data_IF_320183507585
#
_entry.id   IF_320183507585
#
_cell.length_a   1.000
_cell.length_b   1.000
_cell.length_c   1.000
_cell.angle_alpha   90.00
_cell.angle_beta   90.00
_cell.angle_gamma   90.00
#
_symmetry.space_group_name_H-M   'P 1'
#
loop_
_entity.id
_entity.type
_entity.pdbx_description
1 polymer ?
#
# COMPACT_ATOMS: atom_id res chain seq x y z
N UNK A 1 11.10 -9.28 16.36
CA UNK A 1 9.93 -8.89 15.61
C UNK A 1 8.71 -7.38 15.58
N UNK A 2 8.93 -6.27 15.54
CA UNK A 2 8.26 -5.21 15.98
C UNK A 2 6.51 -5.57 15.49
N UNK A 3 6.14 -5.19 16.73
CA UNK A 3 4.65 -4.85 16.15
C UNK A 3 4.19 -4.61 14.61
N UNK A 4 4.40 -3.56 13.93
CA UNK A 4 4.50 -2.98 12.58
C UNK A 4 4.58 -3.75 11.41
N UNK A 5 6.06 -4.52 12.20
CA UNK A 5 6.02 -5.61 10.82
C UNK A 5 4.82 -6.81 10.61
N UNK A 6 4.19 -6.87 11.64
CA UNK A 6 3.01 -8.33 11.93
C UNK A 6 2.06 -7.94 11.32
N UNK A 7 1.79 -6.10 11.55
CA UNK A 7 0.63 -5.31 10.91
C UNK A 7 0.46 -5.82 9.11
N UNK A 8 1.68 -5.17 9.28
CA UNK A 8 1.91 -4.87 7.57
C UNK A 8 1.39 -6.04 6.94
N UNK A 9 2.83 -7.12 6.89
CA UNK A 9 2.36 -8.48 6.64
C UNK A 9 1.08 -9.20 6.71
N UNK A 10 -0.05 -8.87 7.75
CA UNK A 10 -1.40 -9.33 7.64
C UNK A 10 -2.41 -8.79 6.72
N UNK A 11 -1.79 -7.46 6.74
CA UNK A 11 -2.86 -6.19 6.03
C UNK A 11 -2.30 -6.79 4.40
N UNK A 12 -1.03 -7.29 3.99
CA UNK A 12 -0.86 -7.73 2.76
C UNK A 12 -1.82 -8.86 1.99
N UNK A 13 -1.60 -9.68 3.28
CA UNK A 13 -2.06 -11.12 2.88
C UNK A 13 -3.51 -10.89 2.91
N UNK A 14 -4.15 -10.04 3.54
CA UNK A 14 -5.68 -9.72 3.54
C UNK A 14 -5.78 -9.14 1.56
N UNK A 15 -5.05 -7.88 1.56
CA UNK A 15 -5.13 -7.50 0.01
C UNK A 15 -5.11 -8.19 -0.68
N UNK A 16 -4.08 -9.27 -0.79
CA UNK A 16 -3.78 -10.07 -1.58
C UNK A 16 -5.53 -10.94 -1.80
N UNK A 17 -5.87 -11.73 -0.86
CA UNK A 17 -6.92 -12.48 -0.62
C UNK A 17 -7.95 -11.29 -1.22
N UNK A 18 -8.15 -10.18 -0.81
CA UNK A 18 -9.64 -9.68 -0.95
C UNK A 18 -9.46 -8.70 -2.54
N UNK A 19 -8.52 -8.28 -2.37
CA UNK A 19 -8.18 -7.62 -3.71
C UNK A 19 -8.35 -8.77 -5.13
N UNK A 20 -8.15 -9.94 -5.43
CA UNK A 20 -8.47 -11.00 -6.17
C UNK A 20 -9.77 -11.18 -6.12
N UNK A 21 -10.57 -10.93 -5.49
CA UNK A 21 -12.09 -10.97 -5.42
C UNK A 21 -12.69 -9.55 -6.31
N UNK A 22 -11.83 -8.81 -5.54
CA UNK A 22 -12.30 -7.07 -5.70
C UNK A 22 -12.16 -6.73 -7.51
N UNK A 23 -10.67 -6.83 -8.02
CA UNK A 23 -10.20 -6.13 -9.05
C UNK A 23 -9.70 -7.50 -9.63
N UNK A 24 -10.08 -8.95 -9.59
CA UNK A 24 -9.27 -9.94 -10.42
C UNK A 24 -8.29 -10.06 -9.91
N UNK A 25 -7.94 -12.01 -9.96
CA UNK A 25 -7.03 -12.33 -9.85
C UNK A 25 -5.55 -11.86 -10.33
N UNK A 26 -5.68 -11.89 -12.12
CA UNK A 26 -4.43 -11.05 -12.34
C UNK A 26 -3.89 -9.79 -12.26
N UNK A 27 -4.92 -8.73 -11.70
CA UNK A 27 -4.30 -7.56 -11.74
C UNK A 27 -3.91 -7.10 -9.86
N UNK A 28 -4.09 -8.23 -9.08
CA UNK A 28 -3.27 -8.84 -8.19
C UNK A 28 -2.20 -8.95 -8.26
N UNK A 29 -1.69 -10.05 -9.12
CA UNK A 29 -0.67 -11.08 -9.63
C UNK A 29 0.36 -10.15 -9.97
N UNK A 30 -0.08 -9.10 -11.12
CA UNK A 30 0.86 -7.70 -11.61
C UNK A 30 0.96 -6.82 -10.49
N UNK A 31 0.40 -6.97 -9.69
CA UNK A 31 0.66 -5.54 -8.06
C UNK A 31 1.84 -6.61 -7.39
N UNK A 32 1.45 -8.15 -7.11
CA UNK A 32 2.40 -8.65 -6.83
C UNK A 32 4.17 -8.64 -7.44
N UNK A 33 4.24 -8.69 -8.48
CA UNK A 33 4.78 -8.66 -9.35
C UNK A 33 5.59 -7.46 -9.47
N UNK A 34 5.42 -6.30 -9.82
CA UNK A 34 5.63 -5.29 -9.47
C UNK A 34 6.04 -4.66 -8.05
N UNK A 35 5.70 -5.67 -7.22
CA UNK A 35 6.72 -5.21 -5.81
C UNK A 35 7.40 -5.97 -5.73
N UNK A 36 7.44 -6.83 -6.26
CA UNK A 36 8.69 -8.18 -5.53
C UNK A 36 7.85 -9.42 -4.18
N UNK A 37 6.75 -9.17 -3.97
CA UNK A 37 6.06 -10.08 -3.40
C UNK A 37 5.44 -11.26 -3.68
N UNK A 38 5.81 -12.51 -2.85
CA UNK A 38 5.17 -13.63 -2.99
C UNK A 38 3.61 -13.77 -2.61
N UNK A 39 2.96 -13.88 -3.27
CA UNK A 39 1.56 -13.95 -2.98
C UNK A 39 1.13 -15.10 -2.53
N UNK A 40 0.87 -15.20 -0.71
CA UNK A 40 0.68 -16.46 -0.46
C UNK A 40 -1.15 -16.80 -0.56
N UNK A 41 -0.91 -17.83 -1.51
CA UNK A 41 -2.30 -18.18 -1.70
C UNK A 41 -3.03 -19.21 -0.94
N UNK A 42 -2.25 -19.57 0.26
CA UNK A 42 -2.72 -21.02 0.69
C UNK A 42 -2.35 -20.09 2.47
N UNK A 43 -2.83 -19.86 3.60
CA UNK A 43 -2.12 -19.82 4.84
C UNK A 43 -1.44 -20.94 5.48
N UNK A 44 -1.86 -21.91 5.22
CA UNK A 44 -0.86 -23.35 5.68
C UNK A 44 0.47 -23.57 4.98
N UNK A 45 0.80 -22.75 3.93
CA UNK A 45 1.87 -22.83 3.43
C UNK A 45 2.90 -22.23 4.06
N UNK A 46 3.77 -23.16 5.28
CA UNK A 46 4.69 -22.99 6.11
C UNK A 46 6.32 -22.85 5.32
N UNK A 47 6.16 -22.47 3.95
CA UNK A 47 7.25 -21.96 3.41
C UNK A 47 6.86 -20.27 2.82
N UNK A 48 7.10 -19.68 4.60
CA UNK A 48 7.18 -18.49 4.76
C UNK A 48 8.38 -17.48 4.16
N UNK A 49 8.71 -17.25 2.76
CA UNK A 49 9.90 -16.54 2.01
C UNK A 49 9.20 -15.55 2.82
N UNK A 50 10.31 -15.13 3.98
CA UNK A 50 9.41 -13.50 4.25
C UNK A 50 9.96 -12.34 3.25
N UNK A 51 8.86 -11.97 2.87
CA UNK A 51 8.58 -11.04 2.05
C UNK A 51 9.41 -9.56 3.05
N UNK A 52 10.43 -8.59 2.71
CA UNK A 52 11.29 -7.81 2.96
C UNK A 52 9.57 -6.38 3.36
N UNK A 53 10.15 -6.16 4.25
CA UNK A 53 9.26 -4.78 4.78
C UNK A 53 9.50 -3.67 3.54
N UNK A 54 10.24 -3.82 2.57
CA UNK A 54 10.26 -2.59 1.34
C UNK A 54 9.42 -3.05 0.23
N UNK A 55 9.23 -4.73 0.10
CA UNK A 55 8.41 -5.41 -0.95
C UNK A 55 6.98 -5.01 -0.39
N UNK A 56 6.73 -5.06 1.16
CA UNK A 56 5.28 -4.56 1.00
C UNK A 56 4.96 -3.61 1.29
N UNK A 57 5.73 -2.47 1.27
CA UNK A 57 5.51 -0.91 1.16
C UNK A 57 4.99 -1.15 -0.31
N UNK A 58 6.01 -1.51 -1.24
CA UNK A 58 5.50 -0.95 -2.55
C UNK A 58 4.52 -2.13 -3.04
N UNK A 59 3.82 -2.86 -2.32
CA UNK A 59 3.11 -3.36 -2.75
C UNK A 59 1.86 -2.69 -2.07
N UNK A 60 2.01 -2.10 -1.01
CA UNK A 60 0.39 -0.83 -1.07
C UNK A 60 0.84 0.23 -1.54
N UNK A 61 2.02 0.56 -2.12
CA UNK A 61 2.18 1.77 -3.43
C UNK A 61 1.22 1.54 -4.39
N UNK A 62 1.63 0.09 -4.93
CA UNK A 62 0.95 -0.73 -6.50
C UNK A 62 -0.18 -0.67 -6.24
N UNK A 63 -0.71 -1.50 -5.23
CA UNK A 63 -2.80 -1.34 -4.70
C UNK A 63 -2.87 -0.17 -4.92
N UNK A 64 -2.51 0.73 -4.10
CA UNK A 64 -2.84 2.11 -4.27
C UNK A 64 -3.20 2.61 -5.67
N UNK A 65 -2.81 2.30 -6.75
CA UNK A 65 -3.06 2.63 -8.05
C UNK A 65 -4.34 1.99 -8.53
N UNK A 66 -5.02 0.50 -8.36
CA UNK A 66 -6.19 0.30 -8.44
C UNK A 66 -7.28 0.95 -8.49
N UNK A 67 -6.97 2.35 -7.76
CA UNK A 67 -8.18 3.72 -7.38
C UNK A 67 -8.63 3.65 -6.69
N UNK A 68 -9.30 4.80 -6.67
CA UNK A 68 -10.15 5.32 -5.30
C UNK A 68 -10.10 4.53 -3.45
N UNK A 69 -10.92 3.10 -4.49
CA UNK A 69 -11.70 2.07 -3.51
C UNK A 69 -10.40 1.18 -2.89
N UNK A 70 -9.01 1.12 -3.11
CA UNK A 70 -8.42 0.41 -2.86
C UNK A 70 -7.04 1.24 -1.95
N UNK A 71 -7.36 3.00 -2.54
CA UNK A 71 -6.59 3.35 -1.18
C UNK A 71 -7.66 3.88 0.21
N UNK A 72 -8.88 3.41 0.00
CA UNK A 72 -9.71 3.63 1.17
C UNK A 72 -9.72 2.24 2.01
N UNK A 73 -9.77 1.20 1.12
CA UNK A 73 -9.32 -0.18 1.81
C UNK A 73 -7.96 0.27 2.23
N UNK A 74 -6.96 0.91 2.26
CA UNK A 74 -5.85 0.59 2.95
C UNK A 74 -5.70 1.44 3.79
N UNK A 75 -6.29 2.52 3.64
CA UNK A 75 -6.66 3.41 5.17
C UNK A 75 -7.68 2.92 6.69
N UNK A 76 -8.25 2.37 5.47
CA UNK A 76 -9.27 1.33 6.64
C UNK A 76 -8.34 -0.15 7.75
N UNK A 77 -7.67 -0.64 6.64
CA UNK A 77 -6.79 -1.87 6.91
C UNK A 77 -5.31 -1.26 8.47
N UNK A 78 -5.28 -0.32 7.31
CA UNK A 78 -3.86 0.17 8.65
C UNK A 78 -4.28 0.58 10.25
N UNK A 79 -5.93 1.18 9.59
CA UNK A 79 -6.03 1.20 11.35
C UNK A 79 -6.73 0.01 12.11
N UNK A 80 -6.98 -0.62 11.47
CA UNK A 80 -7.63 -1.80 11.53
C UNK A 80 -5.99 -2.77 12.44
N UNK A 81 -5.22 -2.67 11.66
CA UNK A 81 -3.71 -3.59 11.74
C UNK A 81 -2.53 -2.70 12.71
N UNK A 82 -2.92 -1.82 13.01
CA UNK A 82 -1.90 -1.36 13.48
C UNK A 82 -0.79 -0.53 13.04
N UNK A 83 -1.06 -0.57 11.35
CA UNK A 83 0.12 -0.74 10.56
C UNK A 83 0.70 0.61 9.70
N UNK A 84 1.87 0.96 9.42
CA UNK A 84 2.24 2.26 9.38
C UNK A 84 1.87 2.16 7.79
N UNK A 85 1.50 3.25 7.09
CA UNK A 85 1.26 3.41 5.68
C UNK A 85 2.58 4.21 5.26
N UNK A 86 3.22 3.90 4.07
CA UNK A 86 4.40 4.74 3.05
C UNK A 86 3.30 6.12 3.47
N UNK A 87 4.65 7.32 3.37
CA UNK A 87 4.08 8.31 3.02
C UNK A 87 3.62 9.11 2.11
N UNK A 88 3.76 8.33 1.22
CA UNK A 88 3.51 8.86 0.03
C UNK A 88 2.16 8.74 0.10
N UNK A 89 1.09 7.48 0.45
CA UNK A 89 -0.35 6.93 0.26
C UNK A 89 -0.86 8.67 1.76
N UNK A 90 -0.32 8.53 2.32
CA UNK A 90 -0.87 9.57 3.62
C UNK A 90 -0.74 11.48 2.97
N UNK A 91 0.41 11.39 2.41
CA UNK A 91 0.54 13.22 1.86
C UNK A 91 -0.28 13.41 0.94
N UNK A 92 -1.39 14.41 1.93
CA UNK A 92 -1.99 15.07 0.27
C UNK A 92 -1.44 15.40 -0.81
N UNK A 93 -1.86 15.16 -2.01
CA UNK A 93 -1.55 15.72 -3.04
C UNK A 93 -1.02 17.34 -2.50
N UNK A 94 -0.26 18.06 -2.65
CA UNK A 94 -0.38 19.61 -2.67
C UNK A 94 -1.14 20.08 -3.81
N UNK A 95 -1.91 20.71 -3.06
CA UNK A 95 -2.82 21.43 -3.87
C UNK A 95 -2.46 22.23 -4.98
N UNK A 96 -2.95 22.23 -5.91
CA UNK A 96 -2.59 23.66 -7.00
C UNK A 96 -2.67 25.20 -6.87
N UNK A 97 -3.18 25.42 -5.27
CA UNK A 97 -3.50 26.51 -4.29
C UNK A 97 -1.92 26.56 -4.07
N UNK A 98 -1.51 25.57 -3.14
CA UNK A 98 -0.26 25.34 -2.15
C UNK A 98 0.85 25.51 -3.36
N UNK A 99 0.88 25.54 -4.37
CA UNK A 99 1.85 25.68 -5.73
C UNK A 99 1.93 26.94 -6.22
N UNK A 100 0.93 27.63 -6.39
CA UNK A 100 0.69 29.11 -6.22
C UNK A 100 1.06 29.84 -5.37
N UNK A 101 0.52 29.39 -4.05
CA UNK A 101 0.76 30.14 -3.21
C UNK A 101 2.72 30.19 -2.97
N UNK A 102 3.27 28.95 -3.11
CA UNK A 102 4.93 28.73 -2.84
C UNK A 102 5.26 30.35 -3.79
N UNK A 103 4.79 30.30 -5.09
CA UNK A 103 5.18 30.71 -6.80
C UNK A 103 5.26 32.43 -6.07
N UNK A 104 4.29 32.42 -5.79
CA UNK A 104 3.68 33.85 -5.27
C UNK A 104 4.89 34.42 -3.99
N UNK A 105 5.12 34.05 -3.15
CA UNK A 105 5.58 34.62 -2.06
C UNK A 105 7.55 34.42 -2.62
N UNK A 106 7.54 33.28 -3.28
CA UNK A 106 9.07 33.67 -4.15
C UNK A 106 8.83 34.28 -5.40
N UNK A 107 8.26 35.52 -5.55
CA UNK A 107 7.91 36.43 -6.82
C UNK A 107 7.75 37.74 -5.78
N UNK A 108 7.63 37.89 -4.95
CA UNK A 108 8.08 38.93 -4.17
C UNK A 108 8.95 39.69 -2.70
N UNK A 109 9.65 38.43 -3.43
CA UNK A 109 10.88 38.60 -2.29
C UNK A 109 11.95 39.39 -3.65
#
# INVERSE_FOLDING_TARGET
>A
MNQDETGLQEMVSILGRRGQTIYGRQSIVETCTKAGVILIDDPDDERHEENSQESLERFLMEYSKLGPAARMTLLILSKQYEATLPEELTRKKKSFVDIVSLLSDFMNQ
#
